data_IF_003775962949
#
_entry.id   IF_003775962949
#
_cell.length_a   1.000
_cell.length_b   1.000
_cell.length_c   1.000
_cell.angle_alpha   90.00
_cell.angle_beta   90.00
_cell.angle_gamma   90.00
#
_symmetry.space_group_name_H-M   'P 1'
#
loop_
_entity.id
_entity.type
_entity.pdbx_description
1 polymer ?
#
# COMPACT_ATOMS: atom_id res chain seq x y z
N UNK A 1 12.36 -26.29 1.89
CA UNK A 1 13.43 -26.79 0.75
C UNK A 1 14.09 -25.12 1.28
N UNK A 2 15.83 -25.75 1.33
CA UNK A 2 16.75 -25.14 1.54
C UNK A 2 18.26 -24.76 0.85
N UNK A 3 18.20 -23.83 0.55
CA UNK A 3 19.58 -23.15 -0.65
C UNK A 3 19.44 -23.65 -2.07
N UNK A 4 18.00 -24.24 -2.07
CA UNK A 4 17.82 -24.69 -3.37
C UNK A 4 18.30 -24.22 -4.78
N UNK A 5 18.79 -24.27 -5.89
CA UNK A 5 18.85 -23.91 -7.47
C UNK A 5 17.90 -24.55 -7.77
N UNK A 6 16.86 -23.77 -8.34
CA UNK A 6 15.51 -24.52 -9.09
C UNK A 6 14.94 -23.93 -10.95
N UNK A 7 16.22 -24.82 -11.15
CA UNK A 7 16.37 -24.22 -12.84
C UNK A 7 14.91 -24.41 -13.83
N UNK A 8 13.91 -25.59 -13.42
CA UNK A 8 12.42 -25.52 -13.97
C UNK A 8 11.72 -24.26 -13.51
N UNK A 9 10.38 -24.07 -14.72
CA UNK A 9 9.41 -23.68 -13.67
C UNK A 9 8.76 -24.11 -12.59
N UNK A 10 8.53 -23.46 -11.67
CA UNK A 10 7.61 -24.23 -11.05
C UNK A 10 6.41 -23.08 -10.96
N UNK A 11 5.66 -24.01 -11.98
CA UNK A 11 4.13 -23.70 -12.28
C UNK A 11 3.52 -24.92 -11.59
N UNK A 12 2.20 -24.11 -10.39
CA UNK A 12 1.23 -24.43 -9.46
C UNK A 12 -0.01 -23.47 -9.58
N UNK A 13 0.10 -23.21 -11.04
CA UNK A 13 -1.64 -22.86 -11.47
C UNK A 13 -2.76 -23.32 -10.95
N UNK A 14 -3.45 -23.29 -10.28
CA UNK A 14 -5.08 -23.89 -10.43
C UNK A 14 -4.89 -25.26 -9.36
N UNK A 15 -3.55 -25.03 -8.76
CA UNK A 15 -3.39 -26.55 -7.70
C UNK A 15 -4.21 -26.49 -6.36
N UNK A 16 -4.08 -27.56 -5.93
CA UNK A 16 -4.86 -27.46 -4.62
C UNK A 16 -3.99 -28.15 -3.55
N UNK A 17 -3.68 -27.49 -2.71
CA UNK A 17 -2.32 -28.20 -1.69
C UNK A 17 -3.09 -28.21 -0.52
N UNK A 18 -3.23 -28.81 0.55
CA UNK A 18 -3.49 -28.40 2.07
C UNK A 18 -1.84 -28.39 2.63
N UNK A 19 -1.09 -28.08 2.01
CA UNK A 19 0.59 -28.24 2.46
C UNK A 19 1.44 -27.38 2.54
N UNK A 20 2.47 -27.00 3.25
CA UNK A 20 3.13 -25.96 3.39
C UNK A 20 4.66 -26.14 2.38
N UNK A 21 4.28 -24.97 1.31
CA UNK A 21 5.29 -24.61 0.56
C UNK A 21 6.54 -23.52 1.19
N UNK A 22 7.22 -24.25 1.61
CA UNK A 22 8.39 -23.90 2.15
C UNK A 22 10.01 -23.25 1.55
N UNK A 23 10.24 -22.79 1.01
CA UNK A 23 11.93 -22.41 -0.05
C UNK A 23 12.31 -20.94 0.76
N UNK A 24 13.35 -21.55 1.53
CA UNK A 24 14.36 -20.75 2.54
C UNK A 24 15.51 -20.38 1.26
N UNK A 25 16.00 -19.33 1.07
CA UNK A 25 17.30 -19.27 0.61
C UNK A 25 17.68 -20.00 -0.99
N UNK A 26 16.34 -19.99 -1.57
CA UNK A 26 15.93 -20.72 -2.89
C UNK A 26 16.92 -19.58 -3.86
N UNK A 27 16.94 -20.19 -5.04
CA UNK A 27 16.74 -19.06 -5.94
C UNK A 27 16.63 -19.86 -6.90
N UNK A 28 15.63 -19.07 -7.81
CA UNK A 28 14.81 -20.01 -8.96
C UNK A 28 15.35 -19.12 -10.68
N UNK A 29 15.45 -19.63 -11.58
CA UNK A 29 15.66 -19.39 -12.91
C UNK A 29 14.58 -18.86 -13.92
N UNK A 30 13.30 -19.42 -13.30
CA UNK A 30 12.48 -18.83 -13.76
C UNK A 30 11.42 -18.24 -12.67
N UNK A 31 10.46 -17.79 -13.68
CA UNK A 31 9.39 -17.30 -13.32
C UNK A 31 8.12 -18.20 -12.04
N UNK A 32 7.83 -18.05 -10.66
CA UNK A 32 7.26 -18.80 -9.89
C UNK A 32 5.59 -18.49 -10.08
N UNK A 33 4.64 -19.35 -10.55
CA UNK A 33 4.08 -19.03 -10.69
C UNK A 33 2.33 -19.87 -9.72
N UNK A 34 1.21 -19.50 -9.04
CA UNK A 34 0.81 -19.98 -8.02
C UNK A 34 -0.95 -19.32 -8.18
N UNK A 35 -0.65 -18.91 -9.72
CA UNK A 35 -2.16 -18.03 -10.06
C UNK A 35 -3.13 -19.21 -9.83
N UNK A 36 -4.49 -18.31 -9.46
CA UNK A 36 -5.52 -19.76 -9.12
C UNK A 36 -5.19 -20.92 -7.92
N UNK A 37 -3.95 -20.69 -7.38
CA UNK A 37 -3.58 -22.03 -6.25
C UNK A 37 -4.67 -21.72 -5.36
N UNK A 38 -4.96 -22.87 -4.47
CA UNK A 38 -5.48 -22.91 -3.40
C UNK A 38 -4.50 -23.47 -2.27
N UNK A 39 -4.01 -22.68 -1.30
CA UNK A 39 -2.95 -23.40 -0.33
C UNK A 39 -3.05 -23.32 0.83
N UNK A 40 -2.03 -24.01 2.30
CA UNK A 40 -2.33 -23.93 3.81
C UNK A 40 -1.33 -22.61 3.75
N UNK A 41 -0.42 -22.87 3.61
CA UNK A 41 0.84 -21.68 3.91
C UNK A 41 1.74 -21.53 2.80
N UNK A 42 2.76 -20.37 2.41
CA UNK A 42 3.71 -20.52 1.48
C UNK A 42 4.82 -19.24 2.37
N UNK A 43 6.15 -20.39 1.97
CA UNK A 43 6.74 -19.24 2.53
C UNK A 43 8.24 -19.09 1.64
N UNK A 44 8.48 -18.58 1.14
CA UNK A 44 9.75 -17.93 0.40
C UNK A 44 10.70 -16.84 1.04
N UNK A 45 11.11 -17.30 2.02
CA UNK A 45 12.39 -16.47 2.50
C UNK A 45 13.52 -16.26 2.34
N UNK A 46 14.07 -15.08 1.64
CA UNK A 46 15.41 -14.78 1.75
C UNK A 46 15.58 -15.46 0.00
N UNK A 47 14.64 -15.49 -0.48
CA UNK A 47 14.70 -15.93 -2.11
C UNK A 47 15.05 -14.79 -3.13
N UNK A 48 15.63 -15.35 -4.06
CA UNK A 48 16.10 -15.04 -5.38
C UNK A 48 14.67 -15.27 -6.65
N UNK A 49 13.98 -14.71 -6.88
CA UNK A 49 12.90 -14.86 -8.06
C UNK A 49 13.34 -14.22 -9.27
N UNK A 50 12.73 -14.57 -10.06
CA UNK A 50 12.56 -13.57 -11.38
C UNK A 50 11.44 -12.51 -11.26
N UNK A 51 9.98 -13.35 -11.38
CA UNK A 51 8.64 -12.89 -11.04
C UNK A 51 8.28 -13.66 -9.93
N UNK A 52 6.78 -13.57 -9.65
CA UNK A 52 6.13 -14.12 -8.59
C UNK A 52 4.56 -13.45 -9.27
N UNK A 53 3.76 -14.55 -9.60
CA UNK A 53 2.69 -14.88 -10.18
C UNK A 53 1.56 -15.58 -9.32
N UNK A 54 0.46 -14.76 -8.43
CA UNK A 54 -0.11 -15.26 -7.64
C UNK A 54 -2.00 -14.67 -7.81
N UNK A 55 -1.66 -14.16 -8.57
CA UNK A 55 -3.38 -13.32 -8.81
C UNK A 55 -4.34 -14.27 -8.81
N UNK A 56 -5.07 -14.40 -7.83
CA UNK A 56 -6.54 -15.03 -7.32
C UNK A 56 -5.77 -16.03 -6.12
N UNK A 57 -4.49 -15.92 -5.97
CA UNK A 57 -3.77 -17.30 -4.55
C UNK A 57 -5.62 -16.78 -3.85
N UNK A 58 -5.76 -18.64 -3.01
CA UNK A 58 -6.49 -18.49 -1.74
C UNK A 58 -5.07 -18.90 -0.88
N UNK A 59 -4.89 -18.36 0.26
CA UNK A 59 -4.30 -19.31 1.78
C UNK A 59 -5.17 -18.55 2.80
N UNK A 60 -5.18 -19.73 2.96
CA UNK A 60 -5.80 -19.78 4.48
C UNK A 60 -4.44 -19.63 6.25
N UNK A 61 -3.17 -19.76 5.60
CA UNK A 61 -2.39 -19.47 6.57
C UNK A 61 -1.32 -18.74 6.00
N UNK A 62 0.01 -18.20 6.72
CA UNK A 62 0.62 -17.20 6.60
C UNK A 62 1.41 -17.08 4.98
N UNK A 63 1.63 -16.22 4.02
CA UNK A 63 1.99 -16.17 3.13
C UNK A 63 3.34 -15.02 3.17
N UNK A 64 4.54 -15.94 3.53
CA UNK A 64 5.52 -14.74 3.72
C UNK A 64 6.57 -14.95 2.36
N UNK A 65 7.54 -13.84 1.49
CA UNK A 65 8.17 -13.38 0.97
C UNK A 65 9.44 -12.75 1.47
N UNK A 66 9.63 -12.65 2.86
CA UNK A 66 10.45 -11.76 3.70
C UNK A 66 12.10 -12.13 3.40
N UNK A 67 12.27 -11.14 3.09
CA UNK A 67 13.96 -10.82 2.70
C UNK A 67 14.17 -11.44 1.22
N UNK A 68 13.43 -11.51 0.46
CA UNK A 68 13.91 -11.93 -0.90
C UNK A 68 13.99 -10.76 -1.69
N UNK A 69 14.37 -11.21 -3.42
CA UNK A 69 14.44 -10.29 -4.34
C UNK A 69 13.57 -11.05 -5.39
N UNK A 70 12.85 -10.05 -6.04
CA UNK A 70 11.79 -10.39 -7.22
C UNK A 70 12.25 -9.27 -7.82
N UNK A 71 13.63 -9.36 -9.39
CA UNK A 71 13.69 -8.93 -10.18
C UNK A 71 12.49 -8.39 -10.72
N UNK A 72 11.83 -8.72 -11.04
CA UNK A 72 10.32 -8.24 -11.90
C UNK A 72 9.03 -7.64 -11.32
N UNK A 73 7.75 -8.71 -10.94
CA UNK A 73 6.83 -8.12 -10.96
C UNK A 73 6.39 -9.20 -9.81
N UNK A 74 5.91 -8.46 -8.36
CA UNK A 74 5.06 -9.70 -7.26
C UNK A 74 3.69 -9.25 -7.34
N UNK A 75 3.16 -10.48 -8.01
CA UNK A 75 1.60 -10.34 -8.52
C UNK A 75 0.83 -11.48 -7.57
N UNK A 76 -0.26 -10.38 -6.60
CA UNK A 76 -0.89 -10.64 -5.79
C UNK A 76 -2.53 -10.49 -6.11
N UNK A 77 -2.93 -9.84 -7.19
CA UNK A 77 -4.07 -9.14 -7.83
C UNK A 77 -4.94 -9.97 -7.53
N UNK A 78 -6.28 -9.56 -6.95
CA UNK A 78 -7.37 -10.24 -6.05
C UNK A 78 -6.86 -11.73 -5.58
N UNK A 79 -5.97 -11.51 -4.84
CA UNK A 79 -5.64 -12.61 -3.83
C UNK A 79 -6.30 -12.82 -2.64
N UNK A 80 -6.89 -13.73 -1.97
CA UNK A 80 -7.58 -13.38 -0.72
C UNK A 80 -6.98 -14.79 0.63
N UNK A 81 -6.51 -13.62 1.34
CA UNK A 81 -5.50 -14.32 2.05
C UNK A 81 -5.39 -14.25 3.14
N UNK A 82 -6.18 -15.30 4.32
CA UNK A 82 -7.11 -15.53 5.69
C UNK A 82 -6.14 -15.23 6.88
N UNK A 83 -5.04 -14.78 6.67
CA UNK A 83 -3.85 -14.80 7.49
C UNK A 83 -2.96 -13.43 7.19
N UNK A 84 -1.78 -13.27 7.89
CA UNK A 84 -0.85 -12.38 7.75
C UNK A 84 -0.29 -12.85 6.40
N UNK A 85 0.70 -11.62 5.51
CA UNK A 85 1.38 -11.47 4.04
C UNK A 85 2.24 -10.55 5.12
N UNK A 86 3.88 -11.74 4.85
CA UNK A 86 4.86 -10.80 5.02
C UNK A 86 5.64 -10.39 4.25
N UNK A 87 6.07 -8.89 3.54
CA UNK A 87 6.88 -8.61 2.42
C UNK A 87 8.18 -7.85 3.17
N UNK A 88 8.25 -8.25 4.40
CA UNK A 88 8.95 -7.36 5.21
C UNK A 88 10.60 -7.80 4.52
N UNK A 89 11.07 -6.54 4.21
CA UNK A 89 13.12 -6.83 3.28
C UNK A 89 12.69 -6.84 2.15
N UNK A 90 11.16 -7.11 1.27
CA UNK A 90 11.75 -7.52 -0.16
C UNK A 90 11.89 -6.58 -1.05
N UNK A 91 12.43 -6.88 -1.94
CA UNK A 91 13.56 -5.98 -2.95
C UNK A 91 12.15 -5.98 -4.33
N UNK A 92 11.87 -5.42 -4.80
CA UNK A 92 10.93 -6.02 -6.46
C UNK A 92 10.65 -4.26 -7.03
N UNK A 93 10.52 -5.18 -8.50
CA UNK A 93 9.91 -3.74 -9.03
C UNK A 93 8.82 -3.71 -9.27
N UNK A 94 8.17 -4.14 -8.94
CA UNK A 94 6.03 -3.80 -8.85
C UNK A 94 5.67 -5.06 -7.81
N UNK A 95 4.78 -3.93 -6.83
CA UNK A 95 3.90 -4.77 -6.51
C UNK A 95 2.24 -4.65 -7.03
N UNK A 96 1.63 -5.61 -7.25
CA UNK A 96 0.06 -6.11 -7.54
C UNK A 96 -0.75 -6.42 -7.25
N UNK A 97 -1.39 -6.08 -6.16
CA UNK A 97 -2.14 -6.25 -5.31
C UNK A 97 -3.48 -5.30 -5.18
N UNK A 98 -3.95 -5.29 -6.70
CA UNK A 98 -5.19 -4.79 -6.78
C UNK A 98 -6.46 -5.76 -5.76
N UNK A 99 -7.24 -5.01 -5.40
CA UNK A 99 -8.96 -6.13 -4.75
C UNK A 99 -8.04 -7.09 -4.19
N UNK A 100 -6.93 -7.04 -3.39
CA UNK A 100 -6.37 -8.28 -2.58
C UNK A 100 -7.48 -8.34 -1.55
N UNK A 101 -7.62 -9.20 -0.77
CA UNK A 101 -8.01 -9.27 0.77
C UNK A 101 -7.20 -9.98 1.54
N UNK A 102 -6.83 -9.61 2.44
CA UNK A 102 -5.90 -10.01 3.68
C UNK A 102 -6.85 -9.70 5.00
N UNK A 103 -6.95 -11.06 5.71
CA UNK A 103 -7.98 -11.04 6.81
C UNK A 103 -6.82 -10.98 8.18
N UNK A 104 -5.59 -10.56 7.94
CA UNK A 104 -4.54 -10.31 8.98
C UNK A 104 -3.71 -8.84 8.34
N UNK A 105 -2.85 -8.57 8.68
CA UNK A 105 -2.21 -7.93 8.56
C UNK A 105 -0.99 -8.24 7.42
N UNK A 106 -0.70 -6.76 6.65
CA UNK A 106 -0.04 -6.79 5.23
C UNK A 106 1.43 -6.17 5.77
N UNK A 107 2.28 -6.84 6.01
CA UNK A 107 3.50 -6.12 6.57
C UNK A 107 4.21 -6.21 5.43
N UNK A 108 4.52 -5.03 5.15
CA UNK A 108 6.33 -4.61 4.47
C UNK A 108 6.85 -3.55 4.75
N UNK A 109 7.60 -3.91 6.18
CA UNK A 109 8.28 -2.96 6.63
C UNK A 109 9.27 -3.28 6.06
N UNK A 110 10.70 -2.27 5.63
CA UNK A 110 11.86 -2.04 4.94
C UNK A 110 11.83 -2.90 3.45
N UNK A 111 10.59 -2.52 2.82
CA UNK A 111 10.26 -2.91 1.42
C UNK A 111 11.04 -2.09 0.47
N UNK A 112 11.29 -2.41 -0.53
CA UNK A 112 12.15 -1.57 -1.50
C UNK A 112 11.07 -1.88 -2.74
N UNK A 113 10.63 -0.71 -3.08
CA UNK A 113 10.18 -0.67 -4.74
C UNK A 113 10.52 -0.04 -5.58
N UNK A 114 11.07 -0.50 -6.71
CA UNK A 114 11.46 0.15 -7.82
C UNK A 114 10.23 0.15 -9.24
N UNK A 115 9.12 0.83 -8.77
CA UNK A 115 8.08 0.73 -9.48
C UNK A 115 6.63 1.17 -8.71
N UNK A 116 5.39 1.07 -9.36
CA UNK A 116 4.28 0.95 -8.51
C UNK A 116 4.12 0.08 -7.48
N UNK A 117 3.98 -0.18 -6.43
CA UNK A 117 3.21 -0.14 -5.01
C UNK A 117 1.58 -0.14 -5.35
N UNK A 118 0.93 -1.48 -5.67
CA UNK A 118 -0.45 -1.11 -5.69
C UNK A 118 -1.31 -1.84 -5.20
N UNK A 119 -1.99 -1.58 -4.03
CA UNK A 119 -3.20 -1.92 -3.15
C UNK A 119 -3.83 -1.25 -3.56
N UNK A 120 -4.80 -0.57 -4.66
CA UNK A 120 -5.69 -0.10 -4.89
C UNK A 120 -6.68 -1.01 -4.68
N UNK A 121 -8.30 -0.75 -4.00
CA UNK A 121 -9.45 -1.36 -3.27
C UNK A 121 -9.25 -2.68 -2.70
N UNK A 122 -8.16 -2.64 -2.11
CA UNK A 122 -7.65 -4.06 -1.18
C UNK A 122 -8.45 -3.53 0.12
N UNK A 123 -8.96 -5.07 0.83
CA UNK A 123 -9.26 -5.29 2.22
C UNK A 123 -8.22 -5.41 3.04
N UNK A 124 -7.64 -4.99 4.20
CA UNK A 124 -7.08 -5.51 5.09
C UNK A 124 -7.31 -5.00 6.23
N UNK A 125 -8.18 -6.61 6.33
CA UNK A 125 -8.64 -6.35 8.57
C UNK A 125 -7.86 -5.69 9.39
N UNK A 126 -6.26 -6.13 9.17
CA UNK A 126 -5.83 -5.91 10.13
C UNK A 126 -4.77 -4.66 9.99
N UNK A 127 -3.59 -4.43 9.79
CA UNK A 127 -2.80 -3.28 10.10
C UNK A 127 -2.16 -3.57 8.42
N UNK A 128 -2.05 -2.06 7.69
CA UNK A 128 -1.04 -2.15 6.73
C UNK A 128 0.61 -1.41 7.03
N UNK A 129 1.51 -2.03 6.81
CA UNK A 129 2.87 -1.84 7.82
C UNK A 129 3.51 -1.43 6.47
N UNK A 130 4.27 -0.26 6.41
CA UNK A 130 5.25 0.04 5.42
C UNK A 130 6.37 1.23 6.13
N UNK A 131 6.58 0.93 7.13
CA UNK A 131 7.46 1.37 8.02
C UNK A 131 9.12 1.20 7.38
N UNK A 132 9.68 2.45 7.50
CA UNK A 132 11.46 2.28 6.44
C UNK A 132 11.22 1.98 5.05
N UNK A 133 10.28 1.97 4.44
CA UNK A 133 9.80 0.96 3.07
C UNK A 133 10.89 2.17 2.06
N UNK A 134 11.21 2.51 0.92
CA UNK A 134 11.55 2.96 0.06
C UNK A 134 11.06 2.81 -1.17
N UNK A 135 9.92 3.79 -1.84
CA UNK A 135 9.41 3.67 -3.40
C UNK A 135 9.75 4.36 -3.88
N UNK A 136 10.07 4.17 -5.17
CA UNK A 136 10.69 5.12 -6.25
C UNK A 136 9.57 4.68 -7.75
N UNK A 137 8.95 5.91 -7.56
CA UNK A 137 8.12 5.54 -9.63
C UNK A 137 8.26 7.00 -9.85
N UNK A 138 9.00 7.89 -10.15
CA UNK A 138 9.02 9.10 -10.15
C UNK A 138 8.04 9.38 -11.48
N UNK A 139 8.23 8.82 -12.49
CA UNK A 139 7.72 8.91 -13.93
C UNK A 139 6.61 8.36 -14.38
N UNK A 140 6.06 7.61 -13.42
CA UNK A 140 4.54 6.79 -13.93
C UNK A 140 3.39 8.27 -12.53
N UNK A 141 1.98 7.36 -12.75
CA UNK A 141 1.01 7.91 -12.17
C UNK A 141 1.37 8.03 -10.44
N UNK A 142 2.03 6.92 -10.30
CA UNK A 142 2.12 6.64 -8.64
C UNK A 142 3.16 5.52 -8.31
N UNK A 143 4.02 6.02 -6.96
CA UNK A 143 5.00 4.71 -6.78
C UNK A 143 4.03 4.35 -5.65
N UNK A 144 2.77 4.65 -4.94
CA UNK A 144 2.33 3.77 -3.77
C UNK A 144 0.43 4.10 -4.20
N UNK A 145 0.46 3.51 -4.72
CA UNK A 145 -1.33 3.26 -5.43
C UNK A 145 -2.00 2.24 -4.37
N UNK A 146 -2.78 3.71 -3.05
CA UNK A 146 -3.53 2.90 -2.22
C UNK A 146 -4.76 3.40 -2.03
N UNK A 147 -5.79 3.96 -3.11
CA UNK A 147 -6.60 4.30 -3.69
C UNK A 147 -8.05 3.33 -3.33
N UNK A 148 -9.13 3.80 -1.91
CA UNK A 148 -10.06 2.72 -1.57
C UNK A 148 -10.12 1.78 -1.01
N UNK A 149 -8.72 1.76 -0.80
CA UNK A 149 -8.02 0.89 0.40
C UNK A 149 -8.65 0.98 1.52
N UNK A 150 -8.94 -0.47 2.07
CA UNK A 150 -9.96 -0.38 3.40
C UNK A 150 -8.87 -0.95 4.95
N UNK A 151 -8.42 -0.79 5.54
CA UNK A 151 -7.83 -1.11 6.36
C UNK A 151 -8.12 -0.64 7.86
N UNK A 152 -8.34 -2.14 8.56
CA UNK A 152 -9.21 -1.79 9.35
C UNK A 152 -8.84 -1.41 11.22
N UNK A 153 -7.26 -1.85 10.58
CA UNK A 153 -6.06 -0.92 11.94
C UNK A 153 -5.34 -0.11 11.31
N UNK A 154 -4.59 0.06 11.54
CA UNK A 154 -3.63 1.57 11.37
C UNK A 154 -2.79 1.48 10.10
N UNK A 155 -2.55 2.58 9.79
CA UNK A 155 -1.69 2.74 8.07
C UNK A 155 -0.32 3.09 8.82
N UNK A 156 0.36 2.42 9.02
CA UNK A 156 2.22 2.79 9.40
C UNK A 156 3.25 2.80 8.26
N UNK A 157 3.48 4.29 8.41
CA UNK A 157 4.24 4.57 6.85
C UNK A 157 5.73 5.41 8.13
N UNK A 158 5.74 5.16 8.88
CA UNK A 158 7.03 6.11 9.44
C UNK A 158 8.29 5.58 8.88
N UNK A 159 9.20 6.89 8.91
CA UNK A 159 10.79 6.21 8.02
C UNK A 159 10.04 6.37 6.65
N UNK A 160 9.15 5.99 5.83
CA UNK A 160 9.06 5.86 4.22
C UNK A 160 9.56 6.36 3.69
N UNK A 161 10.25 6.49 2.76
CA UNK A 161 10.64 7.25 1.77
C UNK A 161 9.88 6.55 0.08
N UNK A 162 9.36 8.26 -0.20
CA UNK A 162 8.16 8.07 -1.59
C UNK A 162 8.59 8.64 -2.57
N UNK A 163 9.20 8.55 -3.93
CA UNK A 163 9.79 9.24 -4.72
C UNK A 163 8.82 8.91 -6.03
N UNK A 164 7.67 10.08 -6.32
CA UNK A 164 6.79 9.42 -6.55
C UNK A 164 5.57 9.69 -6.02
N UNK A 165 4.34 10.18 -6.97
CA UNK A 165 2.97 10.31 -6.44
C UNK A 165 2.50 9.09 -5.30
N UNK A 166 2.01 9.35 -4.20
CA UNK A 166 1.30 8.73 -2.77
C UNK A 166 -0.46 8.84 -3.10
N UNK A 167 -0.86 7.80 -3.85
CA UNK A 167 -2.65 8.08 -3.68
C UNK A 167 -3.26 7.29 -2.91
N UNK A 168 -4.08 7.98 -2.30
CA UNK A 168 -5.16 7.42 -1.26
C UNK A 168 -5.91 7.65 -0.85
N UNK A 169 -7.21 8.13 -2.22
CA UNK A 169 -8.16 8.59 -2.52
C UNK A 169 -8.95 7.76 -1.88
N UNK A 170 -10.25 8.43 -1.45
CA UNK A 170 -10.99 7.19 -0.40
C UNK A 170 -10.69 5.97 0.01
N UNK A 171 -9.42 6.72 0.83
CA UNK A 171 -9.07 5.30 1.48
C UNK A 171 -9.37 5.27 3.15
N UNK A 172 -10.02 4.30 3.63
CA UNK A 172 -10.48 4.06 4.85
C UNK A 172 -9.61 3.13 5.63
N UNK A 173 -9.59 3.70 6.74
CA UNK A 173 -8.41 3.57 7.69
C UNK A 173 -9.24 3.74 9.21
N UNK A 174 -9.07 2.63 9.85
CA UNK A 174 -10.15 2.17 11.19
C UNK A 174 -9.60 2.96 11.90
N UNK A 175 -8.05 3.11 12.54
CA UNK A 175 -7.46 3.46 13.61
C UNK A 175 -7.14 4.88 13.18
N UNK A 176 -5.84 4.88 12.54
CA UNK A 176 -5.10 6.27 12.55
C UNK A 176 -4.06 5.73 11.62
N UNK A 177 -3.53 6.79 10.95
CA UNK A 177 -2.43 6.77 9.50
C UNK A 177 -1.11 7.66 10.18
N UNK A 178 -0.48 6.95 10.37
CA UNK A 178 1.50 7.75 10.47
C UNK A 178 2.30 8.07 9.93
N UNK A 179 2.62 9.12 9.18
CA UNK A 179 4.07 9.32 8.45
C UNK A 179 5.36 10.27 9.21
N UNK A 180 5.09 9.58 10.59
CA UNK A 180 6.70 9.84 10.98
C UNK A 180 7.28 10.18 10.85
N UNK A 181 8.59 10.92 10.81
CA UNK A 181 9.77 10.95 9.53
C UNK A 181 9.91 10.57 8.44
N UNK A 182 8.18 10.85 7.66
CA UNK A 182 8.20 9.79 6.22
C UNK A 182 8.80 11.48 5.59
N UNK A 183 9.45 10.77 4.08
CA UNK A 183 10.03 11.69 2.94
C UNK A 183 8.85 11.40 1.92
N UNK A 184 8.17 12.42 1.33
CA UNK A 184 7.29 12.06 0.24
C UNK A 184 7.85 13.35 -0.92
N UNK A 185 8.58 12.88 -2.02
CA UNK A 185 9.09 14.04 -3.04
C UNK A 185 7.98 13.10 -4.31
N UNK A 186 7.33 14.47 -5.16
CA UNK A 186 7.06 14.11 -6.27
C UNK A 186 7.20 15.33 -7.43
N UNK A 187 8.48 15.75 -7.80
CA UNK A 187 8.63 16.91 -8.44
C UNK A 187 7.75 17.51 -9.17
N UNK A 188 7.15 18.69 -9.30
CA UNK A 188 5.76 18.80 -10.28
C UNK A 188 4.75 18.43 -10.10
N UNK A 189 4.65 17.68 -8.97
CA UNK A 189 3.24 16.87 -8.84
C UNK A 189 2.71 17.30 -7.27
N UNK A 190 1.64 16.69 -6.91
CA UNK A 190 1.16 16.28 -5.84
C UNK A 190 2.17 14.99 -4.83
N UNK A 191 2.94 14.98 -3.78
CA UNK A 191 3.69 13.99 -3.47
C UNK A 191 2.59 13.16 -2.52
N UNK A 192 1.19 13.53 -2.31
CA UNK A 192 0.38 13.31 -1.14
C UNK A 192 -1.10 13.44 -1.48
N UNK A 193 -1.60 12.66 -2.14
CA UNK A 193 -3.44 12.87 -3.04
C UNK A 193 -3.78 11.94 -1.96
N UNK A 194 -4.20 12.49 -1.01
CA UNK A 194 -5.55 11.63 -0.11
C UNK A 194 -7.08 12.32 -0.43
N UNK A 195 -6.86 12.66 -1.15
CA UNK A 195 -8.61 13.92 -1.86
C UNK A 195 -9.52 12.68 -1.78
N UNK A 196 -10.48 12.52 -0.99
CA UNK A 196 -11.57 11.90 -1.28
C UNK A 196 -12.76 11.55 0.29
N UNK A 197 -13.62 12.43 0.07
CA UNK A 197 -14.78 12.39 1.24
C UNK A 197 -15.38 13.27 1.66
N UNK A 198 -16.94 13.58 1.73
CA UNK A 198 -17.63 14.97 2.08
C UNK A 198 -16.93 16.25 2.74
N UNK A 199 -15.97 15.41 3.39
CA UNK A 199 -14.77 16.84 4.00
C UNK A 199 -14.45 17.62 3.06
N UNK A 200 -14.16 17.65 2.37
CA UNK A 200 -13.77 18.53 1.00
C UNK A 200 -15.02 19.78 1.40
N UNK A 201 -16.02 19.30 0.94
CA UNK A 201 -17.25 20.32 1.20
C UNK A 201 -16.89 21.25 2.64
N UNK A 202 -16.95 20.47 3.54
CA UNK A 202 -17.35 20.77 4.93
C UNK A 202 -15.68 22.00 5.04
N UNK A 203 -14.31 21.47 4.37
CA UNK A 203 -13.28 22.77 4.37
C UNK A 203 -13.64 24.15 4.03
N UNK A 204 -14.16 24.11 2.81
CA UNK A 204 -14.80 24.82 2.12
C UNK A 204 -16.11 25.45 2.85
N UNK A 205 -17.09 24.93 3.51
CA UNK A 205 -17.95 25.40 3.92
C UNK A 205 -17.36 26.56 5.09
N UNK A 206 -16.08 25.66 6.15
CA UNK A 206 -15.62 26.77 7.05
C UNK A 206 -14.58 28.10 6.61
N UNK A 207 -14.06 27.95 5.44
CA UNK A 207 -12.85 28.86 5.03
C UNK A 207 -14.47 29.58 4.10
N UNK A 208 -15.61 29.72 3.93
CA UNK A 208 -16.55 30.16 3.43
C UNK A 208 -17.07 31.16 4.81
N UNK A 209 -17.91 30.18 6.00
CA UNK A 209 -18.26 30.84 7.16
C UNK A 209 -16.90 31.80 7.80
N UNK A 210 -15.75 31.43 7.50
CA UNK A 210 -14.66 32.86 8.20
C UNK A 210 -14.70 33.88 7.02
N UNK A 211 -14.94 33.86 6.23
CA UNK A 211 -15.29 34.83 5.00
C UNK A 211 -16.19 36.03 5.69
N UNK A 212 -17.59 35.53 5.53
CA UNK A 212 -18.90 35.90 5.85
C UNK A 212 -18.57 36.53 7.25
N UNK A 213 -17.90 35.98 8.07
CA UNK A 213 -17.31 36.57 9.66
C UNK A 213 -16.39 38.07 9.59
N UNK A 214 -15.88 37.76 8.58
CA UNK A 214 -14.63 38.72 8.45
C UNK A 214 -15.35 39.93 8.25
N UNK A 215 -16.27 39.68 6.66
CA UNK A 215 -16.99 41.12 6.54
C UNK A 215 -17.65 41.22 7.16
N UNK A 216 -18.70 40.52 8.34
CA UNK A 216 -19.73 41.31 8.99
C UNK A 216 -18.88 41.80 10.16
N UNK A 217 -17.65 41.28 10.78
CA UNK A 217 -17.33 42.14 11.67
C UNK A 217 -16.67 43.90 10.77
N UNK A 218 -16.00 43.73 10.06
CA UNK A 218 -15.59 44.77 9.24
C UNK A 218 -16.76 45.90 9.06
N UNK A 219 -17.94 45.28 8.21
CA UNK A 219 -18.85 46.23 8.58
C UNK A 219 -19.40 46.68 9.85
N UNK A 220 -19.82 45.82 11.11
CA UNK A 220 -19.87 46.52 12.09
C UNK A 220 -19.01 47.38 12.80
N UNK A 221 -17.65 47.60 12.55
CA UNK A 221 -17.34 48.52 12.97
C UNK A 221 -16.93 49.11 12.31
N UNK A 222 -16.88 49.26 11.28
CA UNK A 222 -17.75 50.97 10.19
C UNK A 222 -18.74 51.22 10.78
N UNK A 223 -19.89 51.29 11.22
CA UNK A 223 -21.13 51.46 11.65
C UNK A 223 -20.76 52.20 13.07
N UNK A 224 -19.76 51.72 13.73
CA UNK A 224 -19.69 52.03 15.24
C UNK A 224 -18.57 53.41 14.91
N UNK A 225 -17.52 53.67 13.91
CA UNK A 225 -16.97 54.35 14.17
C UNK A 225 -17.70 55.68 13.34
N UNK A 226 -18.81 55.31 11.94
CA UNK A 226 -19.24 56.36 11.75
C UNK A 226 -20.51 56.57 12.11
N UNK A 227 -20.79 56.37 13.33
CA UNK A 227 -22.22 56.89 14.22
C UNK A 227 -21.68 58.15 15.64
N UNK A 228 -20.60 58.44 15.21
CA UNK A 228 -20.17 59.52 16.32
C UNK A 228 -19.83 61.04 16.06
N UNK A 229 -20.63 61.18 14.66
CA UNK A 229 -20.96 62.44 13.84
C UNK A 229 -21.67 63.40 13.49
N UNK A 230 -23.09 63.00 14.54
CA UNK A 230 -23.98 63.66 14.56
C UNK A 230 -24.33 64.64 15.85
#
# INVERSE_FOLDING_TARGET
>A
MRGARITGRLDLDGTEFDTLLDCDDCVFEDTVSLAEANLRTLRITGSRLPAFKAARLRATGLVSLEGSSIDGRLRLDHARLESEVRLADVTTGHVQAHDIEVRGTLDATGITVDGEFNVRGGQITGNLVLTGGRFSNPDERAAVHADAVKVGGQLRAADVEVYGPLLLRNAQIGSSVGFHRARLSAPGRDALNAGGGAYQWLSYAFVAAGWVLATTIAAGTARVIGGRGA
#
